data_IF_416208630004
#
_entry.id   IF_416208630004
#
_cell.length_a   1.000
_cell.length_b   1.000
_cell.length_c   1.000
_cell.angle_alpha   90.00
_cell.angle_beta   90.00
_cell.angle_gamma   90.00
#
_symmetry.space_group_name_H-M   'P 1'
#
loop_
_entity.id
_entity.type
_entity.pdbx_description
1 polymer ?
#
# COMPACT_ATOMS: atom_id res chain seq x y z
N UNK A 1 -1.99 -23.51 9.21
CA UNK A 1 -2.48 -23.57 10.73
C UNK A 1 -2.47 -22.33 11.37
N UNK A 2 -1.63 -21.65 11.82
CA UNK A 2 -1.64 -20.33 12.19
C UNK A 2 -2.70 -19.57 11.98
N UNK A 3 -2.74 -19.54 10.57
CA UNK A 3 -4.04 -18.46 10.26
C UNK A 3 -5.02 -18.95 10.14
N UNK A 4 -5.37 -20.30 10.13
CA UNK A 4 -6.33 -20.96 10.07
C UNK A 4 -7.52 -20.82 12.11
N UNK A 5 -6.71 -21.13 12.79
CA UNK A 5 -6.91 -20.49 14.45
C UNK A 5 -7.37 -19.48 14.57
N UNK A 6 -6.36 -18.25 13.61
CA UNK A 6 -6.90 -16.84 13.74
C UNK A 6 -8.35 -16.37 13.49
N UNK A 7 -8.63 -16.90 11.89
CA UNK A 7 -9.77 -17.05 11.41
C UNK A 7 -11.00 -17.60 12.39
N UNK A 8 -10.68 -18.12 12.57
CA UNK A 8 -11.51 -19.20 13.40
C UNK A 8 -12.21 -18.17 14.48
N UNK A 9 -11.23 -18.24 15.48
CA UNK A 9 -11.40 -17.05 16.89
C UNK A 9 -11.99 -15.47 16.27
N UNK A 10 -11.34 -15.14 15.23
CA UNK A 10 -11.64 -14.16 14.53
C UNK A 10 -13.28 -13.64 14.27
N UNK A 11 -13.82 -15.62 14.16
CA UNK A 11 -15.30 -15.63 13.22
C UNK A 11 -16.37 -15.50 14.14
N UNK A 12 -16.18 -15.47 15.54
CA UNK A 12 -16.87 -15.32 16.72
C UNK A 12 -16.74 -14.06 17.39
N UNK A 13 -16.52 -13.19 16.78
CA UNK A 13 -16.68 -12.29 17.45
C UNK A 13 -17.78 -11.21 17.63
N UNK A 14 -18.64 -11.39 16.52
CA UNK A 14 -20.02 -10.95 16.15
C UNK A 14 -21.14 -11.54 16.82
N UNK A 15 -21.73 -10.93 17.45
CA UNK A 15 -23.33 -11.61 18.40
C UNK A 15 -23.96 -11.89 16.90
N UNK A 16 -24.32 -12.87 17.47
CA UNK A 16 -25.61 -13.22 16.96
C UNK A 16 -26.72 -14.20 17.78
N UNK A 17 -27.64 -15.47 17.39
CA UNK A 17 -28.80 -15.37 18.01
C UNK A 17 -28.66 -15.83 19.41
N UNK A 18 -27.28 -16.16 20.05
CA UNK A 18 -27.17 -17.17 21.33
C UNK A 18 -26.51 -16.03 22.16
N UNK A 19 -26.70 -13.99 22.24
CA UNK A 19 -26.03 -13.26 23.04
C UNK A 19 -24.76 -12.79 23.30
N UNK A 20 -23.85 -13.96 23.04
CA UNK A 20 -22.79 -13.79 23.51
C UNK A 20 -21.97 -13.30 21.63
N UNK A 21 -20.88 -12.00 21.93
CA UNK A 21 -20.31 -11.09 21.38
C UNK A 21 -20.75 -9.52 20.88
N UNK A 22 -20.38 -8.64 20.06
CA UNK A 22 -20.57 -7.65 19.66
C UNK A 22 -21.69 -7.24 18.68
N UNK A 23 -22.12 -6.22 18.50
CA UNK A 23 -22.93 -5.74 17.50
C UNK A 23 -22.46 -5.11 16.88
N UNK A 24 -22.01 -5.13 15.51
CA UNK A 24 -21.47 -3.99 14.70
C UNK A 24 -21.99 -2.31 14.82
N UNK A 25 -22.92 -2.84 14.92
CA UNK A 25 -23.87 -0.86 15.35
C UNK A 25 -23.67 -0.64 16.70
N UNK A 26 -23.34 -1.40 17.13
CA UNK A 26 -22.67 -0.79 18.96
C UNK A 26 -21.52 -0.73 18.64
N UNK A 27 -20.57 -1.15 17.87
CA UNK A 27 -19.16 -0.85 17.88
C UNK A 27 -19.10 0.29 17.19
N UNK A 28 -19.56 0.46 16.13
CA UNK A 28 -19.29 1.91 15.39
C UNK A 28 -19.93 2.98 15.58
N UNK A 29 -21.27 2.71 16.39
CA UNK A 29 -21.69 4.19 16.85
C UNK A 29 -21.03 4.54 18.70
N UNK A 30 -20.09 3.76 18.90
CA UNK A 30 -19.85 3.97 20.22
C UNK A 30 -18.27 4.88 19.95
N UNK A 31 -17.43 4.25 18.74
CA UNK A 31 -16.64 5.28 18.71
C UNK A 31 -16.82 6.33 17.55
N UNK A 32 -16.95 7.31 19.02
CA UNK A 32 -17.13 8.99 18.40
C UNK A 32 -15.46 9.52 19.14
N UNK A 33 -15.17 10.69 18.81
CA UNK A 33 -14.17 11.99 19.47
C UNK A 33 -14.81 13.52 19.19
N UNK A 34 -13.93 14.09 20.00
CA UNK A 34 -14.20 15.65 19.71
C UNK A 34 -13.75 16.57 19.11
N UNK A 35 -12.84 15.34 17.71
CA UNK A 35 -12.93 16.10 16.64
C UNK A 35 -13.87 15.23 15.31
N UNK A 36 -14.60 14.42 15.44
CA UNK A 36 -14.82 14.01 14.52
C UNK A 36 -16.37 13.78 14.59
N UNK A 37 -17.33 14.41 15.32
CA UNK A 37 -18.71 14.93 15.34
C UNK A 37 -19.34 13.53 16.17
N UNK A 38 -20.31 12.75 15.33
CA UNK A 38 -21.61 11.55 15.39
C UNK A 38 -20.96 10.51 15.12
N UNK A 39 -19.21 10.77 14.43
CA UNK A 39 -18.12 9.27 14.75
C UNK A 39 -18.69 8.90 13.63
N UNK A 40 -18.57 7.04 13.82
CA UNK A 40 -19.34 6.60 12.62
C UNK A 40 -20.51 6.27 12.33
N UNK A 41 -21.39 7.10 13.17
CA UNK A 41 -23.04 7.02 13.30
C UNK A 41 -23.54 6.83 11.76
N UNK A 42 -24.35 5.74 11.48
CA UNK A 42 -25.13 5.81 9.64
C UNK A 42 -24.05 4.87 8.78
N UNK A 43 -23.12 5.06 8.89
CA UNK A 43 -21.85 3.70 8.50
C UNK A 43 -22.51 2.08 8.26
N UNK A 44 -23.04 1.76 9.81
CA UNK A 44 -23.93 0.35 9.31
C UNK A 44 -25.09 0.38 8.60
N UNK A 45 -25.47 1.41 8.56
CA UNK A 45 -26.61 1.49 7.92
C UNK A 45 -26.44 1.95 6.34
N UNK A 46 -25.38 2.30 5.78
CA UNK A 46 -24.33 2.46 4.47
C UNK A 46 -24.38 1.43 3.99
N UNK A 47 -23.53 0.63 5.10
CA UNK A 47 -23.06 -0.76 4.48
C UNK A 47 -24.15 -1.94 4.46
N UNK A 48 -25.03 -2.01 4.78
CA UNK A 48 -26.38 -2.90 5.25
C UNK A 48 -26.84 -2.58 4.34
N UNK A 49 -27.24 -1.34 3.33
CA UNK A 49 -28.00 -1.02 2.46
C UNK A 49 -27.94 -0.52 0.89
N UNK A 50 -26.24 0.05 0.99
CA UNK A 50 -25.53 0.37 -0.61
C UNK A 50 -24.84 -0.78 -0.86
N UNK A 51 -25.24 -1.43 -2.32
CA UNK A 51 -24.59 -2.76 -2.80
C UNK A 51 -23.04 -1.90 -3.20
N UNK A 52 -23.16 -0.73 -3.68
CA UNK A 52 -22.03 0.18 -4.32
C UNK A 52 -21.56 0.34 -3.11
N UNK A 53 -21.55 1.03 -1.95
CA UNK A 53 -20.77 1.48 -0.59
C UNK A 53 -19.88 -0.08 -0.26
N UNK A 54 -20.30 -1.05 -0.06
CA UNK A 54 -19.63 -2.56 -0.21
C UNK A 54 -18.88 -2.97 -1.02
N UNK A 55 -19.18 -3.00 -2.33
CA UNK A 55 -18.42 -3.32 -3.84
C UNK A 55 -16.99 -2.43 -3.59
N UNK A 56 -17.24 -0.94 -3.09
CA UNK A 56 -16.45 0.45 -3.22
C UNK A 56 -14.85 -0.27 -2.42
N UNK A 57 -15.92 -0.65 -1.10
CA UNK A 57 -14.56 -1.09 -0.09
C UNK A 57 -13.89 -2.53 -0.36
N UNK A 58 -14.62 -3.40 -0.92
CA UNK A 58 -14.18 -4.92 -1.26
C UNK A 58 -13.15 -4.47 -2.67
N UNK A 59 -13.28 -3.51 -3.13
CA UNK A 59 -12.63 -3.58 -4.96
C UNK A 59 -11.09 -3.02 -4.24
N UNK A 60 -11.30 -1.88 -3.20
CA UNK A 60 -10.03 -1.00 -2.75
C UNK A 60 -9.24 -1.84 -2.09
N UNK A 61 -9.64 -2.72 -1.29
CA UNK A 61 -9.26 -3.88 -0.31
C UNK A 61 -8.58 -4.86 -1.33
N UNK A 62 -9.34 -5.63 -1.74
CA UNK A 62 -8.95 -6.56 -3.30
C UNK A 62 -8.03 -6.30 -4.22
N UNK A 63 -7.85 -5.13 -4.62
CA UNK A 63 -6.92 -4.47 -5.54
C UNK A 63 -5.37 -4.14 -4.95
N UNK A 64 -5.58 -3.65 -3.57
CA UNK A 64 -4.60 -3.30 -2.54
C UNK A 64 -3.67 -4.61 -2.24
N UNK A 65 -4.46 -5.77 -1.84
CA UNK A 65 -4.41 -6.79 -1.70
C UNK A 65 -3.40 -7.69 -2.52
N UNK A 66 -3.74 -7.75 -3.79
CA UNK A 66 -3.54 -8.25 -4.99
C UNK A 66 -2.04 -7.30 -5.28
N UNK A 67 -2.19 -6.25 -5.23
CA UNK A 67 -0.66 -5.46 -5.34
C UNK A 67 0.30 -5.82 -4.08
N UNK A 68 -0.11 -6.39 -2.81
CA UNK A 68 0.85 -6.90 -1.79
C UNK A 68 1.25 -8.79 -2.15
N UNK A 69 0.47 -8.80 -2.91
CA UNK A 69 0.73 -10.55 -3.06
C UNK A 69 1.86 -10.37 -4.30
N UNK A 70 1.77 -9.09 -5.08
CA UNK A 70 3.09 -8.97 -6.38
C UNK A 70 3.98 -9.18 -4.99
N UNK A 71 4.24 -7.94 -4.61
CA UNK A 71 5.46 -7.52 -3.83
C UNK A 71 6.19 -8.66 -2.79
N UNK A 72 4.78 -9.76 -2.38
CA UNK A 72 5.40 -10.88 -1.16
C UNK A 72 5.99 -11.98 -2.64
N UNK A 73 5.12 -12.14 -3.63
CA UNK A 73 5.31 -13.55 -3.93
C UNK A 73 7.02 -13.65 -4.87
N UNK A 74 7.29 -12.31 -5.60
CA UNK A 74 8.81 -11.72 -6.19
C UNK A 74 9.84 -12.21 -4.95
N UNK A 75 9.75 -11.26 -3.86
CA UNK A 75 10.25 -11.82 -2.68
C UNK A 75 10.72 -12.42 -1.91
N UNK A 76 9.56 -13.93 -1.81
CA UNK A 76 9.21 -14.61 -1.05
C UNK A 76 8.65 -16.05 -1.54
N UNK A 77 9.36 -16.49 -2.87
CA UNK A 77 8.80 -17.36 -3.78
C UNK A 77 8.33 -18.16 -3.29
N UNK A 78 7.15 -18.61 -3.23
CA UNK A 78 6.25 -19.63 -2.25
C UNK A 78 6.38 -21.15 -2.97
N UNK A 79 6.73 -21.22 -4.33
CA UNK A 79 6.73 -22.33 -5.16
C UNK A 79 8.08 -22.89 -5.22
N UNK A 80 8.01 -24.28 -5.62
CA UNK A 80 9.46 -25.37 -6.24
C UNK A 80 9.72 -24.39 -7.03
N UNK A 81 11.25 -24.28 -7.37
CA UNK A 81 11.95 -24.13 -8.89
C UNK A 81 11.09 -22.41 -9.86
N UNK A 82 10.55 -21.79 -8.71
CA UNK A 82 9.53 -20.46 -9.57
C UNK A 82 11.07 -19.37 -9.35
N UNK A 83 11.77 -19.38 -8.48
CA UNK A 83 12.72 -18.30 -8.43
C UNK A 83 13.24 -18.15 -9.57
N UNK A 84 14.07 -19.30 -10.11
CA UNK A 84 14.55 -19.68 -11.35
C UNK A 84 13.84 -19.40 -12.56
N UNK A 85 12.81 -19.36 -12.61
CA UNK A 85 12.18 -19.18 -13.92
C UNK A 85 11.68 -17.78 -14.01
N UNK A 86 12.25 -17.19 -14.56
CA UNK A 86 12.45 -14.94 -14.66
C UNK A 86 11.19 -15.02 -15.24
N UNK A 87 10.88 -15.62 -16.29
CA UNK A 87 9.69 -15.24 -16.90
C UNK A 87 8.60 -14.88 -16.34
N UNK A 88 8.03 -16.15 -15.55
CA UNK A 88 7.02 -16.42 -14.69
C UNK A 88 6.92 -15.48 -13.49
N UNK A 89 8.14 -14.97 -12.67
CA UNK A 89 8.16 -13.73 -12.05
C UNK A 89 7.37 -12.31 -12.02
N UNK A 90 8.62 -12.40 -13.19
CA UNK A 90 7.75 -11.27 -14.13
C UNK A 90 6.00 -10.91 -14.25
N UNK A 91 5.71 -11.90 -15.17
CA UNK A 91 5.12 -12.19 -15.13
C UNK A 91 3.99 -11.99 -14.35
N UNK A 92 3.66 -13.11 -13.59
CA UNK A 92 3.03 -12.85 -12.23
C UNK A 92 2.54 -11.31 -11.16
N UNK A 93 3.89 -10.88 -11.32
CA UNK A 93 4.37 -9.42 -10.52
C UNK A 93 3.30 -8.53 -11.20
N UNK A 94 3.58 -8.51 -12.44
CA UNK A 94 3.15 -7.41 -13.47
C UNK A 94 1.65 -7.80 -13.60
N UNK A 95 1.42 -9.48 -13.66
CA UNK A 95 -0.25 -9.34 -14.22
C UNK A 95 -1.41 -8.66 -12.33
N UNK A 96 -0.49 -9.12 -11.17
CA UNK A 96 -1.23 -9.06 -10.19
C UNK A 96 -1.20 -7.40 -9.61
N UNK A 97 -0.31 -6.72 -10.05
CA UNK A 97 0.20 -5.45 -9.90
C UNK A 97 -1.52 -4.52 -11.17
N UNK A 98 -1.28 -4.86 -12.25
CA UNK A 98 -2.47 -4.67 -13.21
C UNK A 98 -3.81 -4.83 -12.68
N UNK A 99 -4.23 -6.27 -12.30
CA UNK A 99 -5.03 -6.59 -11.52
C UNK A 99 -5.41 -5.38 -10.15
N UNK A 100 -4.44 -5.67 -9.40
CA UNK A 100 -4.48 -4.46 -8.32
C UNK A 100 -4.62 -3.17 -8.90
N UNK A 101 -4.52 -2.67 -9.66
CA UNK A 101 -4.56 -1.00 -10.40
C UNK A 101 -5.67 -1.24 -10.57
N UNK A 102 -6.35 -2.07 -11.32
CA UNK A 102 -8.14 -2.30 -12.27
C UNK A 102 -8.86 -1.99 -11.01
N UNK A 103 -8.50 -2.74 -9.93
CA UNK A 103 -9.83 -3.00 -8.58
C UNK A 103 -9.71 -1.69 -7.75
N UNK A 104 -8.38 -0.99 -7.90
CA UNK A 104 -8.18 0.05 -6.82
C UNK A 104 -9.17 1.51 -7.60
N UNK A 105 -8.98 1.24 -8.80
CA UNK A 105 -9.33 2.01 -9.62
C UNK A 105 -11.54 1.80 -9.48
N UNK A 106 -11.77 0.96 -9.93
CA UNK A 106 -12.71 0.36 -9.46
C UNK A 106 -13.18 0.81 -8.14
N UNK A 107 -13.10 0.32 -7.27
CA UNK A 107 -13.51 0.94 -5.99
C UNK A 107 -14.12 2.05 -6.08
N UNK A 108 -12.56 3.38 -6.70
CA UNK A 108 -13.11 5.13 -6.54
C UNK A 108 -14.38 4.98 -6.98
N UNK A 109 -14.66 4.19 -8.40
CA UNK A 109 -15.50 4.36 -9.16
C UNK A 109 -16.87 4.05 -8.87
N UNK A 110 -17.14 2.92 -8.19
CA UNK A 110 -18.09 2.21 -6.84
C UNK A 110 -18.41 3.50 -5.87
N UNK A 111 -17.54 4.15 -5.49
CA UNK A 111 -17.39 5.45 -4.43
C UNK A 111 -18.19 6.64 -4.76
N UNK A 112 -17.93 6.56 -6.19
CA UNK A 112 -18.68 7.75 -6.42
C UNK A 112 -19.88 7.30 -6.91
N UNK A 113 -20.42 6.38 -7.57
CA UNK A 113 -21.83 5.99 -7.66
C UNK A 113 -22.54 6.12 -6.14
N UNK A 114 -21.80 5.54 -5.69
CA UNK A 114 -22.64 5.42 -3.76
C UNK A 114 -23.13 6.97 -3.91
N UNK A 115 -22.10 7.82 -3.77
CA UNK A 115 -22.33 9.09 -3.35
C UNK A 115 -23.06 9.96 -4.62
N UNK A 116 -23.50 9.35 -5.26
CA UNK A 116 -24.33 9.74 -6.67
C UNK A 116 -26.48 9.25 -5.82
N UNK A 117 -26.19 7.78 -5.74
CA UNK A 117 -27.71 7.33 -6.09
C UNK A 117 -27.45 6.90 -4.97
N UNK A 118 -26.80 6.35 -3.75
CA UNK A 118 -27.42 6.03 -2.43
C UNK A 118 -27.08 6.55 -1.13
N UNK A 119 -25.94 7.53 -0.83
CA UNK A 119 -25.54 8.52 -0.38
C UNK A 119 -26.92 9.65 0.16
N UNK A 120 -27.22 9.77 1.23
CA UNK A 120 -28.22 10.16 1.92
C UNK A 120 -27.68 11.33 2.53
N UNK A 121 -27.57 12.95 3.02
CA UNK A 121 -27.72 13.77 3.58
C UNK A 121 -28.03 13.79 4.78
N UNK A 122 -29.35 13.34 5.04
CA UNK A 122 -30.04 13.56 6.57
C UNK A 122 -29.55 12.38 7.47
N UNK A 123 -29.18 11.14 6.46
CA UNK A 123 -28.99 10.35 7.34
C UNK A 123 -27.50 10.10 8.19
N UNK A 124 -26.82 11.15 7.66
CA UNK A 124 -25.22 11.19 7.75
C UNK A 124 -24.86 12.50 8.24
N UNK A 125 -25.96 13.32 8.78
CA UNK A 125 -25.68 14.30 9.46
C UNK A 125 -24.38 14.61 10.82
N UNK A 126 -23.26 15.20 10.31
CA UNK A 126 -22.34 15.31 11.33
C UNK A 126 -21.13 14.26 11.92
N UNK A 127 -21.45 13.12 10.78
CA UNK A 127 -20.76 12.08 10.91
C UNK A 127 -19.09 12.14 10.25
N UNK A 128 -18.18 11.08 10.19
CA UNK A 128 -17.51 11.24 9.07
C UNK A 128 -17.13 11.55 8.12
N UNK A 129 -18.29 10.77 7.24
CA UNK A 129 -18.31 10.81 5.45
C UNK A 129 -19.06 12.65 5.40
N UNK A 130 -19.95 13.24 5.94
CA UNK A 130 -20.28 14.22 6.05
C UNK A 130 -19.43 15.07 6.32
N UNK A 131 -18.51 15.01 7.41
CA UNK A 131 -17.19 16.10 7.43
C UNK A 131 -16.29 15.90 6.68
N UNK A 132 -16.11 14.58 5.94
CA UNK A 132 -15.42 14.70 5.06
C UNK A 132 -15.61 15.95 3.49
N UNK A 133 -17.08 15.29 3.61
CA UNK A 133 -17.55 15.95 2.13
C UNK A 133 -17.62 17.85 2.56
N UNK A 134 -17.78 18.35 3.79
CA UNK A 134 -17.89 19.96 4.28
C UNK A 134 -16.29 20.57 4.11
N UNK A 135 -15.07 19.90 4.09
CA UNK A 135 -13.81 20.12 3.81
C UNK A 135 -13.04 19.64 3.09
N UNK A 136 -13.90 19.52 1.80
CA UNK A 136 -13.50 18.86 0.28
C UNK A 136 -12.14 19.23 -0.24
N UNK A 137 -12.60 20.98 -0.02
CA UNK A 137 -11.42 21.81 -1.10
C UNK A 137 -9.82 21.61 0.02
N UNK A 138 -10.40 21.39 1.29
CA UNK A 138 -9.11 21.89 2.04
C UNK A 138 -8.68 20.28 1.51
N UNK A 139 -9.11 19.34 1.38
CA UNK A 139 -8.44 18.01 1.10
C UNK A 139 -7.81 17.66 -0.69
N UNK A 140 -8.65 18.61 -1.12
CA UNK A 140 -8.31 18.47 -2.52
C UNK A 140 -7.15 19.15 -2.60
N UNK A 141 -7.02 20.31 -2.38
CA UNK A 141 -6.07 22.00 -2.52
C UNK A 141 -4.62 21.15 -2.19
N UNK A 142 -4.66 19.92 -0.50
CA UNK A 142 -3.93 19.78 -0.37
C UNK A 142 -2.76 19.19 -0.78
N UNK A 143 -3.77 17.99 -1.22
CA UNK A 143 -3.56 17.01 -2.13
C UNK A 143 -2.92 17.28 -3.46
N UNK A 144 -3.36 18.26 -3.99
CA UNK A 144 -3.11 18.97 -5.52
C UNK A 144 -1.10 19.75 -4.57
N UNK A 145 -1.36 21.02 -4.11
CA UNK A 145 0.34 20.89 -3.45
C UNK A 145 0.78 19.74 -3.55
N UNK A 146 0.97 18.76 -2.94
CA UNK A 146 1.53 17.28 -2.87
C UNK A 146 2.10 16.81 -3.75
N UNK A 147 0.49 16.41 -5.03
CA UNK A 147 1.22 16.38 -6.34
C UNK A 147 2.08 17.00 -7.15
N UNK A 148 2.04 18.46 -6.98
CA UNK A 148 3.07 19.54 -7.53
C UNK A 148 4.38 19.48 -7.40
N UNK A 149 4.72 19.52 -5.63
CA UNK A 149 5.69 19.15 -4.84
C UNK A 149 6.48 18.05 -5.57
N UNK A 150 5.66 16.35 -5.38
CA UNK A 150 6.11 15.15 -6.09
C UNK A 150 6.36 15.22 -7.18
N UNK A 151 6.15 15.98 -7.99
CA UNK A 151 6.57 16.34 -9.69
C UNK A 151 7.82 17.25 -9.71
N UNK A 152 7.84 18.00 -9.40
CA UNK A 152 9.28 18.73 -9.02
C UNK A 152 10.23 18.00 -8.66
N UNK A 153 9.85 17.28 -7.33
CA UNK A 153 11.38 16.55 -6.72
C UNK A 153 11.62 14.99 -6.86
N UNK A 154 10.51 14.47 -8.07
CA UNK A 154 11.03 13.51 -8.41
C UNK A 154 11.39 13.56 -9.80
N UNK A 155 10.32 13.63 -10.61
CA UNK A 155 10.56 13.84 -12.05
C UNK A 155 11.58 14.84 -12.18
N UNK A 156 11.50 16.13 -11.51
CA UNK A 156 12.39 17.17 -12.32
C UNK A 156 13.64 16.87 -11.88
N UNK A 157 14.21 16.17 -10.99
CA UNK A 157 15.22 15.49 -10.87
C UNK A 157 16.02 14.17 -12.01
N UNK A 158 15.05 14.08 -12.86
CA UNK A 158 15.93 13.16 -14.10
C UNK A 158 16.32 13.86 -14.90
N UNK A 159 15.19 15.20 -15.44
CA UNK A 159 15.53 16.31 -15.94
C UNK A 159 16.41 16.93 -15.80
N UNK A 160 17.20 17.19 -14.58
CA UNK A 160 18.52 17.57 -13.81
C UNK A 160 19.12 16.96 -14.29
N UNK A 161 19.10 15.16 -14.12
CA UNK A 161 20.63 14.55 -14.49
C UNK A 161 20.56 14.52 -15.83
N UNK A 162 19.51 14.30 -16.64
CA UNK A 162 19.99 14.53 -18.50
C UNK A 162 21.11 15.59 -18.77
N UNK A 163 20.72 16.87 -17.83
CA UNK A 163 20.61 18.20 -18.24
C UNK A 163 22.30 18.12 -17.78
N UNK A 164 22.68 17.81 -16.69
CA UNK A 164 23.86 17.94 -16.35
C UNK A 164 24.72 17.09 -16.35
N UNK A 165 24.11 15.72 -17.07
CA UNK A 165 24.51 14.55 -17.90
C UNK A 165 25.87 15.24 -19.30
N UNK A 166 24.35 15.46 -20.16
CA UNK A 166 24.72 16.54 -21.53
C UNK A 166 25.56 17.62 -21.32
N UNK A 167 25.57 18.32 -20.46
CA UNK A 167 26.73 19.46 -20.26
C UNK A 167 28.13 18.90 -19.65
N UNK A 168 28.29 17.71 -19.38
CA UNK A 168 29.66 16.87 -18.86
C UNK A 168 29.86 17.46 -17.60
N UNK A 169 28.89 17.71 -16.79
CA UNK A 169 28.78 17.76 -15.42
C UNK A 169 28.48 16.83 -14.39
N UNK A 170 29.23 15.62 -14.74
CA UNK A 170 28.57 14.29 -14.46
C UNK A 170 28.78 14.00 -12.70
N UNK A 171 29.73 14.92 -12.19
CA UNK A 171 29.61 15.50 -10.72
C UNK A 171 28.39 15.72 -9.56
N UNK A 172 27.80 16.83 -10.94
CA UNK A 172 26.58 17.14 -10.33
C UNK A 172 25.15 16.34 -10.52
N UNK A 173 25.56 15.45 -11.05
CA UNK A 173 24.27 14.89 -10.61
C UNK A 173 23.77 14.09 -10.14
N UNK A 174 22.42 14.26 -9.54
CA UNK A 174 21.95 13.07 -8.48
C UNK A 174 22.02 11.59 -9.06
N UNK A 175 23.40 11.32 -7.97
CA UNK A 175 23.76 9.55 -8.34
C UNK A 175 24.84 9.17 -7.04
N UNK A 176 24.61 8.18 -6.69
CA UNK A 176 25.61 7.35 -5.95
C UNK A 176 27.28 7.85 -5.79
N UNK A 177 27.57 8.20 -7.66
CA UNK A 177 29.48 8.83 -7.48
C UNK A 177 29.27 10.52 -7.81
N UNK A 178 27.69 10.65 -7.20
CA UNK A 178 27.85 12.30 -7.60
C UNK A 178 27.27 13.31 -6.17
N UNK A 179 25.84 13.86 -6.35
CA UNK A 179 25.54 14.22 -5.17
C UNK A 179 24.51 12.71 -4.64
N UNK A 180 25.02 11.89 -3.29
CA UNK A 180 23.88 11.01 -3.30
C UNK A 180 22.47 11.02 -2.15
N UNK A 181 21.48 10.97 -2.73
CA UNK A 181 20.35 10.96 -2.30
C UNK A 181 19.69 9.58 -1.97
N UNK A 182 20.37 9.05 -0.66
CA UNK A 182 20.25 7.70 -0.16
C UNK A 182 18.93 7.62 0.61
N UNK A 183 18.37 6.31 0.05
CA UNK A 183 16.87 5.72 0.72
C UNK A 183 17.39 5.26 2.35
N UNK A 184 18.00 5.91 3.24
CA UNK A 184 18.80 5.83 4.56
C UNK A 184 17.58 5.09 5.25
N UNK A 185 16.28 5.31 5.68
CA UNK A 185 15.02 5.01 6.44
C UNK A 185 14.33 2.98 5.47
N UNK A 186 14.50 3.11 4.26
CA UNK A 186 14.18 1.57 3.98
C UNK A 186 15.69 0.97 3.96
N UNK A 187 16.98 1.08 3.81
CA UNK A 187 18.41 0.49 4.55
C UNK A 187 18.21 0.63 6.10
N UNK A 188 17.57 1.12 6.94
CA UNK A 188 17.41 0.81 8.19
C UNK A 188 16.73 0.20 8.29
N UNK A 189 15.59 -0.41 7.76
CA UNK A 189 14.21 -1.38 7.68
C UNK A 189 14.91 -2.89 7.24
N UNK A 190 15.48 -2.95 6.20
CA UNK A 190 16.62 -4.02 5.74
C UNK A 190 17.29 -4.25 6.62
N UNK A 191 18.05 -3.65 7.31
CA UNK A 191 18.74 -3.55 8.22
C UNK A 191 18.26 -4.30 9.63
N UNK A 192 17.51 -3.79 10.23
CA UNK A 192 16.29 -4.76 10.97
C UNK A 192 16.01 -6.25 10.74
N UNK A 193 15.59 -6.39 9.89
CA UNK A 193 14.82 -7.52 9.01
C UNK A 193 16.10 -8.42 9.59
N UNK A 194 17.34 -8.19 8.68
CA UNK A 194 18.81 -8.87 8.27
C UNK A 194 19.23 -9.37 9.83
N UNK A 195 18.82 -8.39 10.87
CA UNK A 195 19.15 -8.57 12.09
C UNK A 195 18.47 -9.62 13.41
N UNK A 196 17.26 -9.12 12.81
CA UNK A 196 16.16 -10.11 13.22
C UNK A 196 16.13 -11.85 13.99
N UNK A 197 16.69 -12.44 12.98
CA UNK A 197 16.87 -13.77 13.42
C UNK A 197 17.81 -14.03 14.39
N UNK A 198 17.20 -15.00 15.92
CA UNK A 198 18.35 -14.77 17.08
C UNK A 198 18.16 -13.88 17.90
N UNK A 199 17.62 -12.16 17.67
CA UNK A 199 17.18 -11.39 18.30
C UNK A 199 15.58 -11.18 18.34
N UNK A 200 15.35 -9.72 17.61
CA UNK A 200 13.66 -9.79 17.88
C UNK A 200 12.91 -10.91 17.18
N UNK A 201 13.10 -12.03 16.60
CA UNK A 201 12.92 -13.04 16.22
C UNK A 201 13.68 -14.35 17.12
N UNK A 202 13.71 -14.89 17.91
CA UNK A 202 14.57 -15.35 18.76
C UNK A 202 14.66 -16.92 17.90
N UNK A 203 13.51 -17.51 18.22
CA UNK A 203 12.79 -18.76 17.06
C UNK A 203 13.45 -18.89 15.73
N UNK A 204 13.45 -17.58 14.83
CA UNK A 204 13.15 -17.65 13.63
C UNK A 204 15.77 -18.06 13.27
N UNK A 205 15.42 -19.20 12.11
CA UNK A 205 16.71 -19.06 11.72
C UNK A 205 17.54 -18.61 10.95
N UNK A 206 16.22 -17.54 9.73
CA UNK A 206 17.05 -16.87 8.94
C UNK A 206 15.79 -15.98 8.74
N UNK A 207 16.75 -14.84 7.69
CA UNK A 207 15.74 -13.24 7.40
C UNK A 207 14.18 -14.10 6.87
N UNK A 208 13.11 -13.60 6.56
CA UNK A 208 11.90 -13.47 6.28
C UNK A 208 12.34 -13.60 4.28
N UNK A 209 13.08 -12.46 3.94
CA UNK A 209 13.58 -12.81 2.52
C UNK A 209 15.17 -12.38 2.84
N UNK A 210 15.73 -12.76 2.09
CA UNK A 210 17.50 -12.81 0.95
C UNK A 210 17.34 -11.56 0.72
N UNK A 211 16.22 -10.58 0.01
CA UNK A 211 16.18 -9.43 -0.53
C UNK A 211 16.24 -8.29 1.02
N UNK A 212 16.21 -8.87 1.80
CA UNK A 212 16.51 -7.47 3.34
C UNK A 212 18.44 -7.59 3.41
N UNK A 213 18.80 -8.73 3.10
CA UNK A 213 20.58 -9.25 2.84
C UNK A 213 20.52 -10.36 3.00
N UNK A 214 21.78 -10.45 3.30
CA UNK A 214 22.23 -12.14 3.59
C UNK A 214 22.92 -12.72 2.27
N UNK A 215 23.01 -14.02 2.03
CA UNK A 215 23.48 -14.83 0.88
C UNK A 215 22.79 -14.86 -0.33
N UNK A 216 23.35 -15.15 -0.94
CA UNK A 216 23.03 -15.36 -2.42
C UNK A 216 22.58 -16.85 -2.86
N UNK A 217 21.22 -17.03 -3.21
CA UNK A 217 20.92 -18.41 -2.91
C UNK A 217 20.63 -18.35 -4.70
N UNK A 218 21.15 -19.88 -4.77
CA UNK A 218 21.59 -20.16 -6.18
C UNK A 218 20.53 -21.51 -6.61
N UNK A 219 20.15 -22.10 -7.73
CA UNK A 219 19.66 -23.27 -7.99
C UNK A 219 20.54 -23.64 -9.47
N UNK A 220 21.22 -24.48 -9.71
CA UNK A 220 21.72 -24.48 -10.91
C UNK A 220 22.69 -23.72 -11.05
N UNK A 221 22.47 -22.96 -12.39
CA UNK A 221 23.59 -21.58 -12.93
C UNK A 221 22.74 -20.51 -12.52
N UNK A 222 21.48 -20.51 -12.02
CA UNK A 222 20.82 -19.37 -11.40
C UNK A 222 20.49 -18.74 -10.56
N UNK A 223 20.24 -17.50 -9.91
CA UNK A 223 20.25 -17.02 -8.91
C UNK A 223 18.98 -16.79 -8.89
N UNK A 224 18.88 -17.60 -7.58
CA UNK A 224 17.28 -17.37 -7.07
C UNK A 224 16.31 -16.54 -6.05
N UNK A 225 17.74 -16.10 -5.66
CA UNK A 225 17.19 -14.70 -4.65
C UNK A 225 18.95 -14.23 -4.14
N UNK A 226 19.05 -13.14 -3.78
CA UNK A 226 19.81 -12.20 -3.49
C UNK A 226 19.48 -10.73 -3.04
N UNK A 227 20.40 -10.58 -1.73
CA UNK A 227 20.05 -8.70 -1.54
C UNK A 227 20.04 -7.90 -2.53
N UNK A 228 18.58 -7.20 -2.48
CA UNK A 228 18.45 -5.96 -3.07
C UNK A 228 19.00 -4.39 -2.35
N UNK A 229 19.96 -3.84 -3.23
CA UNK A 229 20.74 -2.99 -2.44
C UNK A 229 19.99 -1.61 -2.76
N UNK A 230 19.50 -0.61 -1.84
CA UNK A 230 19.22 0.56 -2.16
C UNK A 230 20.00 1.77 -2.37
N UNK A 231 20.00 2.17 -3.58
CA UNK A 231 20.68 3.10 -3.82
C UNK A 231 19.69 4.76 -4.21
N UNK A 232 20.53 5.58 -4.47
CA UNK A 232 19.90 7.07 -5.19
C UNK A 232 18.72 7.06 -6.01
N UNK A 233 19.53 5.67 -7.07
CA UNK A 233 18.30 4.98 -8.25
C UNK A 233 17.21 4.80 -7.65
N UNK A 234 17.14 3.88 -6.40
CA UNK A 234 16.12 3.32 -6.01
C UNK A 234 15.33 4.65 -5.08
N UNK A 235 16.14 5.79 -4.73
CA UNK A 235 15.41 6.85 -4.05
C UNK A 235 14.18 7.57 -5.03
N UNK A 236 15.13 8.25 -6.21
CA UNK A 236 14.09 8.46 -7.58
C UNK A 236 13.22 7.64 -7.99
N UNK A 237 13.23 6.46 -8.20
CA UNK A 237 11.76 5.46 -8.59
C UNK A 237 11.08 5.63 -7.76
N UNK A 238 11.53 5.22 -6.52
CA UNK A 238 10.06 5.17 -5.57
C UNK A 238 9.17 6.57 -5.49
N UNK A 239 9.74 7.81 -5.76
CA UNK A 239 9.32 8.77 -4.94
C UNK A 239 8.67 9.31 -6.77
N UNK A 240 9.00 8.84 -7.38
CA UNK A 240 8.44 8.74 -8.60
C UNK A 240 6.73 7.90 -8.42
N UNK A 241 6.96 6.13 -7.94
CA UNK A 241 6.07 5.50 -7.39
C UNK A 241 4.80 6.46 -6.86
N UNK A 242 5.72 7.14 -5.31
CA UNK A 242 4.73 7.96 -4.52
C UNK A 242 3.80 9.15 -5.56
N UNK A 243 4.20 9.78 -6.31
CA UNK A 243 3.86 10.77 -7.29
C UNK A 243 2.97 10.75 -8.13
N UNK A 244 2.88 9.32 -8.77
CA UNK A 244 2.03 8.68 -9.65
C UNK A 244 0.90 8.50 -8.58
N UNK A 245 0.63 7.28 -7.91
CA UNK A 245 0.01 7.19 -7.01
C UNK A 245 -0.78 7.99 -6.15
N UNK A 246 0.03 9.47 -5.78
CA UNK A 246 -0.80 10.72 -5.45
C UNK A 246 -1.76 11.28 -6.53
N UNK A 247 -1.32 11.52 -7.37
CA UNK A 247 -2.16 11.69 -8.91
C UNK A 247 -3.37 11.23 -8.81
N UNK A 248 -3.28 9.94 -8.80
CA UNK A 248 -4.15 8.92 -9.06
C UNK A 248 -5.31 8.85 -7.93
N UNK A 249 -4.92 8.99 -6.33
CA UNK A 249 -5.54 9.22 -5.93
C UNK A 249 -6.06 10.85 -5.76
N UNK A 250 -5.66 11.79 -6.37
CA UNK A 250 -6.60 12.79 -6.42
C UNK A 250 -7.69 12.91 -7.78
N UNK A 251 -7.51 11.88 -8.49
CA UNK A 251 -8.31 12.40 -9.70
C UNK A 251 -9.72 11.16 -9.17
#
# INVERSE_FOLDING_TARGET
LALAVLFIVAGHMYRTNWGIGHSMKEILEAHKGPFTGAGHTGLYEILTTSWHAQLAINLAMMGSLSIIVAHHMYAMPPYPYIATDYATQLSLFTHHMWIGGFCVVGGSAHGAIFMVRDYNPAKNYNNLLDRVVRHRDSIISHLNWVCIFLGFHSFGLYIHNDTMRALGRAPDMFSDTGIPLKPIFAQAIQNLHLLAPGSTAPNALTTASYVFGGDIVSVGSKIAIMPIKLSTADFMVHHIHAFTIHVTVLI
#
